data_IF_576398273358
#
_entry.id   IF_576398273358
#
_cell.length_a   1.000
_cell.length_b   1.000
_cell.length_c   1.000
_cell.angle_alpha   90.00
_cell.angle_beta   90.00
_cell.angle_gamma   90.00
#
_symmetry.space_group_name_H-M   'P 1'
#
loop_
_entity.id
_entity.type
_entity.pdbx_description
1 polymer ?
#
# COMPACT_ATOMS: atom_id res chain seq x y z
N UNK A 1 -38.41 -7.99 48.83
CA UNK A 1 -37.78 -8.46 48.03
C UNK A 1 -37.12 -7.67 46.81
N UNK A 2 -36.73 -6.64 46.66
CA UNK A 2 -36.14 -6.19 45.61
C UNK A 2 -35.40 -6.52 44.37
N UNK A 3 -35.66 -7.19 43.17
CA UNK A 3 -35.25 -7.07 42.21
C UNK A 3 -34.24 -6.21 41.50
N UNK A 4 -32.74 -6.14 41.65
CA UNK A 4 -31.93 -5.51 41.30
C UNK A 4 -31.99 -5.84 39.83
N UNK A 5 -32.29 -5.03 38.48
CA UNK A 5 -32.21 -5.32 37.55
C UNK A 5 -30.78 -5.06 37.03
N UNK A 6 -30.46 -5.85 36.80
CA UNK A 6 -28.76 -5.28 36.15
C UNK A 6 -28.98 -5.53 34.90
N UNK A 7 -28.67 -4.11 34.26
CA UNK A 7 -28.73 -3.71 32.68
C UNK A 7 -27.08 -4.23 32.55
N UNK A 8 -26.82 -5.05 31.55
CA UNK A 8 -25.60 -5.50 31.38
C UNK A 8 -25.16 -4.46 29.83
N UNK A 9 -24.66 -3.14 30.44
CA UNK A 9 -24.40 -2.26 28.95
C UNK A 9 -22.89 -3.19 28.74
N UNK A 10 -23.13 -3.86 27.51
CA UNK A 10 -22.43 -4.72 26.67
C UNK A 10 -21.99 -3.71 25.98
N UNK A 11 -20.32 -3.00 26.38
CA UNK A 11 -19.41 -2.32 26.23
C UNK A 11 -18.56 -3.46 24.89
N UNK A 12 -19.16 -2.89 24.16
CA UNK A 12 -17.82 -4.34 22.76
C UNK A 12 -16.66 -3.29 22.73
N UNK A 13 -15.70 -3.53 23.35
CA UNK A 13 -14.45 -3.38 23.95
C UNK A 13 -13.63 -4.20 22.84
N UNK A 14 -13.32 -3.57 21.73
CA UNK A 14 -12.91 -3.94 21.04
C UNK A 14 -11.54 -3.61 21.53
N UNK A 15 -10.38 -4.94 21.87
CA UNK A 15 -9.20 -4.83 22.31
C UNK A 15 -8.33 -3.40 21.39
N UNK A 16 -8.41 -2.42 22.05
CA UNK A 16 -7.84 -1.23 20.65
C UNK A 16 -6.22 -2.08 20.59
N UNK A 17 -5.96 -2.47 19.20
CA UNK A 17 -4.85 -3.32 18.72
C UNK A 17 -4.01 -2.11 18.97
N UNK A 18 -2.67 -2.82 19.19
CA UNK A 18 -1.33 -1.70 19.62
C UNK A 18 -0.69 -1.52 18.60
N UNK A 19 0.05 -0.25 18.44
CA UNK A 19 0.94 0.03 17.14
C UNK A 19 2.19 -0.79 17.30
N UNK A 20 2.31 -1.72 17.18
CA UNK A 20 3.57 -2.57 16.72
C UNK A 20 5.02 -1.37 16.79
N UNK A 21 5.02 -0.12 16.57
CA UNK A 21 6.37 0.51 16.84
C UNK A 21 6.57 1.37 18.24
N UNK A 22 5.60 2.06 18.18
CA UNK A 22 5.44 2.73 19.90
C UNK A 22 4.84 2.30 20.96
N UNK A 23 4.17 1.48 20.50
CA UNK A 23 3.21 -0.34 21.55
C UNK A 23 1.88 0.82 22.13
N UNK A 24 1.83 1.72 21.56
CA UNK A 24 0.45 3.00 22.21
C UNK A 24 -1.02 2.16 21.27
N UNK A 25 -2.07 2.79 22.16
CA UNK A 25 -2.99 2.24 21.05
C UNK A 25 -3.02 2.93 19.80
N UNK A 26 -3.70 2.10 18.78
CA UNK A 26 -4.07 2.38 17.39
C UNK A 26 -5.05 3.39 17.61
N UNK A 27 -5.42 4.87 16.99
CA UNK A 27 -6.63 5.49 16.89
C UNK A 27 -6.67 6.46 15.36
N UNK A 28 -7.59 7.13 14.99
CA UNK A 28 -7.35 8.29 13.88
C UNK A 28 -6.93 7.73 12.54
N UNK A 29 -5.56 7.69 12.44
CA UNK A 29 -4.74 7.14 11.00
C UNK A 29 -3.67 6.18 11.38
N UNK A 30 -4.20 4.89 10.44
CA UNK A 30 -2.87 3.77 10.35
C UNK A 30 -2.41 3.63 9.31
N UNK A 31 -0.94 3.01 9.15
CA UNK A 31 -0.86 2.72 8.16
C UNK A 31 -0.21 1.54 8.46
N UNK A 32 -0.07 0.69 6.95
CA UNK A 32 0.15 -0.82 6.95
C UNK A 32 1.02 -1.01 5.95
N UNK A 33 2.21 -2.04 5.62
CA UNK A 33 2.79 -2.64 4.63
C UNK A 33 1.61 -2.88 3.40
N UNK A 34 1.65 -2.79 2.01
CA UNK A 34 1.10 -3.42 1.76
C UNK A 34 0.87 -4.87 1.31
N UNK A 35 1.62 -5.51 1.62
CA UNK A 35 2.05 -6.96 1.58
C UNK A 35 2.21 -7.62 3.10
N UNK A 36 1.31 -6.81 4.10
CA UNK A 36 0.94 -7.69 5.33
C UNK A 36 -0.23 -6.75 6.05
N UNK A 37 -0.95 -7.42 6.87
CA UNK A 37 -1.56 -6.37 7.75
C UNK A 37 -1.76 -6.03 9.06
N UNK A 38 -0.47 -5.64 9.60
CA UNK A 38 0.12 -5.41 10.14
C UNK A 38 -0.05 -3.78 10.30
N UNK A 39 -1.01 -3.39 11.37
CA UNK A 39 -1.05 -1.52 11.66
C UNK A 39 -0.28 -1.45 12.25
N UNK A 40 0.19 0.26 11.84
CA UNK A 40 0.94 1.14 13.02
C UNK A 40 0.41 2.24 12.66
N UNK A 41 0.88 3.46 13.94
CA UNK A 41 0.68 4.27 13.38
C UNK A 41 0.93 5.53 12.19
N UNK A 42 0.28 5.84 11.64
CA UNK A 42 0.95 6.56 10.12
C UNK A 42 2.36 7.21 10.17
N UNK A 43 2.37 7.90 11.13
CA UNK A 43 3.24 8.69 11.26
C UNK A 43 4.60 7.74 12.23
N UNK A 44 4.39 6.77 12.58
CA UNK A 44 5.47 5.69 12.98
C UNK A 44 5.76 5.48 11.97
N UNK A 45 4.95 4.18 10.49
CA UNK A 45 5.41 3.93 9.87
C UNK A 45 6.23 4.84 8.93
N UNK A 46 5.71 5.88 8.64
CA UNK A 46 6.50 7.40 7.81
C UNK A 46 7.57 7.46 8.43
N UNK A 47 7.95 7.42 9.72
CA UNK A 47 8.94 7.69 10.63
C UNK A 47 10.52 6.64 10.36
N UNK A 48 9.38 5.32 10.62
CA UNK A 48 10.21 3.98 10.29
C UNK A 48 10.87 4.15 8.86
N UNK A 49 9.93 4.59 7.75
CA UNK A 49 10.48 4.33 6.04
C UNK A 49 11.47 5.06 5.79
N UNK A 50 11.68 6.42 7.08
CA UNK A 50 12.41 7.38 6.53
C UNK A 50 13.86 6.98 6.79
N UNK A 51 13.73 6.42 7.81
CA UNK A 51 14.84 6.02 8.77
C UNK A 51 15.75 4.75 8.63
N UNK A 52 14.42 3.71 8.07
CA UNK A 52 15.10 1.98 7.17
C UNK A 52 14.99 1.82 6.09
N UNK A 53 15.06 2.57 4.99
CA UNK A 53 14.47 2.38 3.38
C UNK A 53 15.84 2.34 2.77
N UNK A 54 15.90 0.74 2.55
CA UNK A 54 17.06 0.53 1.34
C UNK A 54 16.83 0.34 -0.01
N UNK A 55 16.99 0.69 -0.88
CA UNK A 55 16.72 0.20 -2.22
C UNK A 55 15.06 0.38 -2.66
N UNK A 56 14.49 1.90 -1.57
CA UNK A 56 13.15 1.74 -2.33
C UNK A 56 12.27 1.01 -1.56
N UNK A 57 12.41 -0.15 -0.86
CA UNK A 57 11.53 -0.57 0.03
C UNK A 57 12.45 -0.39 1.50
N UNK A 58 10.85 -1.09 2.01
CA UNK A 58 11.71 -1.14 3.92
C UNK A 58 11.21 -2.74 4.14
N UNK A 59 11.39 -2.98 5.48
CA UNK A 59 10.93 -4.55 6.08
C UNK A 59 10.01 -3.72 6.69
N UNK A 60 8.75 -4.68 7.27
CA UNK A 60 7.81 -4.43 8.15
C UNK A 60 8.14 -4.19 9.45
N UNK A 61 7.72 -3.45 9.84
CA UNK A 61 8.76 -3.05 11.51
C UNK A 61 8.67 -3.96 12.39
N UNK A 62 7.70 -4.65 12.20
CA UNK A 62 7.38 -6.10 13.38
C UNK A 62 8.52 -7.31 12.94
N UNK A 63 9.00 -7.58 14.41
CA UNK A 63 9.94 -8.35 14.05
C UNK A 63 9.58 -10.05 13.60
N UNK A 64 8.73 -9.90 14.35
CA UNK A 64 8.08 -11.41 13.45
C UNK A 64 7.42 -11.38 12.09
N UNK A 65 7.68 -10.51 12.00
CA UNK A 65 7.45 -10.01 10.07
C UNK A 65 8.77 -9.99 9.06
N UNK A 66 8.93 -11.02 7.87
CA UNK A 66 9.93 -10.72 7.22
C UNK A 66 9.41 -10.32 5.74
N UNK A 67 8.71 -9.92 5.90
CA UNK A 67 7.72 -8.83 4.42
C UNK A 67 8.23 -7.87 4.69
N UNK A 68 8.82 -7.85 3.54
CA UNK A 68 9.11 -6.39 2.69
C UNK A 68 8.09 -5.78 1.45
N UNK A 69 7.98 -4.18 1.86
CA UNK A 69 7.14 -3.38 0.82
C UNK A 69 7.69 -2.05 0.40
N UNK A 70 7.23 -1.58 -0.89
CA UNK A 70 7.93 -0.29 -1.64
C UNK A 70 6.39 0.47 -1.73
N UNK A 71 5.39 0.15 -0.80
CA UNK A 71 4.11 0.98 -0.80
C UNK A 71 3.73 0.90 0.46
N UNK A 72 2.90 1.83 0.96
CA UNK A 72 2.15 1.53 2.60
C UNK A 72 0.65 2.26 2.32
N UNK A 73 -0.42 1.34 2.87
CA UNK A 73 -1.48 1.31 2.54
C UNK A 73 -2.15 2.79 4.10
N UNK A 74 -2.27 3.86 3.65
CA UNK A 74 -3.09 4.33 4.51
C UNK A 74 -4.60 4.31 4.92
N UNK A 75 -5.27 4.69 6.05
CA UNK A 75 -6.52 4.08 6.35
C UNK A 75 -6.71 5.18 7.36
N UNK A 76 -7.97 5.80 7.16
CA UNK A 76 -8.84 7.04 8.17
C UNK A 76 -9.37 6.20 9.06
N UNK A 77 -9.79 6.55 10.23
CA UNK A 77 -10.73 5.76 10.62
C UNK A 77 -12.19 6.52 10.59
N UNK A 78 -12.66 7.74 9.83
CA UNK A 78 -13.72 7.76 9.17
C UNK A 78 -14.60 6.89 8.22
N UNK A 79 -15.83 6.75 8.32
CA UNK A 79 -16.43 5.86 7.97
C UNK A 79 -16.40 5.90 6.82
N UNK A 80 -16.23 5.14 5.55
CA UNK A 80 -16.42 5.30 4.07
C UNK A 80 -15.43 6.06 3.46
N UNK A 81 -14.10 6.23 4.25
CA UNK A 81 -12.72 6.49 3.58
C UNK A 81 -12.59 5.62 2.88
N UNK A 82 -11.47 5.98 1.77
CA UNK A 82 -10.99 4.92 0.84
C UNK A 82 -9.54 4.94 1.46
N UNK A 83 -9.13 4.10 1.10
CA UNK A 83 -7.35 3.97 1.34
C UNK A 83 -6.65 4.73 0.81
N UNK A 84 -6.14 5.48 1.21
CA UNK A 84 -4.52 6.26 0.45
C UNK A 84 -3.66 5.34 0.52
N UNK A 85 -2.64 5.51 -0.50
CA UNK A 85 -1.49 4.47 -0.68
C UNK A 85 -0.23 5.59 -1.02
N UNK A 86 0.66 5.30 0.11
CA UNK A 86 2.13 6.05 -0.47
C UNK A 86 3.32 5.24 -0.64
N UNK A 87 4.17 5.63 -1.31
CA UNK A 87 5.51 4.72 -1.41
C UNK A 87 6.34 4.93 -0.56
N UNK A 88 7.05 3.83 -0.24
CA UNK A 88 8.17 4.40 0.76
C UNK A 88 9.22 4.57 -0.03
N UNK A 89 9.59 5.03 -1.20
CA UNK A 89 10.73 5.97 -1.52
C UNK A 89 10.09 5.96 -3.40
N UNK A 90 10.35 6.83 -4.21
CA UNK A 90 10.27 6.91 -5.31
C UNK A 90 11.61 6.84 -6.36
N UNK A 91 11.93 5.78 -6.06
CA UNK A 91 13.17 5.14 -6.73
C UNK A 91 13.16 3.32 -7.43
N UNK A 92 11.85 2.92 -7.50
CA UNK A 92 11.60 1.68 -8.57
C UNK A 92 11.75 2.13 -9.91
N UNK A 93 13.16 1.68 -10.34
CA UNK A 93 13.50 1.73 -11.61
C UNK A 93 12.12 1.61 -12.93
N UNK A 94 12.03 2.87 -13.71
CA UNK A 94 11.35 2.62 -14.83
C UNK A 94 12.77 2.01 -15.92
N UNK A 95 12.39 0.53 -16.19
CA UNK A 95 13.17 0.56 -17.24
C UNK A 95 13.10 0.66 -19.14
N UNK A 96 11.79 1.79 -19.24
CA UNK A 96 11.80 2.65 -20.05
C UNK A 96 12.29 3.65 -20.69
N UNK A 97 12.11 4.58 -19.84
CA UNK A 97 13.24 5.85 -19.49
C UNK A 97 14.24 5.74 -18.51
N UNK A 98 14.81 4.86 -18.03
CA UNK A 98 15.65 4.68 -16.93
C UNK A 98 15.55 5.87 -15.77
N UNK A 99 14.37 6.28 -15.52
CA UNK A 99 14.15 7.11 -14.68
C UNK A 99 12.90 5.96 -13.60
N UNK A 100 12.84 7.06 -12.64
CA UNK A 100 11.79 6.29 -11.29
C UNK A 100 10.56 6.50 -11.69
N UNK A 101 9.81 5.54 -11.35
CA UNK A 101 8.44 5.21 -11.92
C UNK A 101 7.63 6.43 -10.89
N UNK A 102 6.51 7.45 -11.52
CA UNK A 102 6.50 8.23 -10.92
C UNK A 102 4.68 7.72 -10.63
N UNK A 103 4.25 8.35 -9.36
CA UNK A 103 2.57 7.88 -9.52
C UNK A 103 1.80 8.70 -10.63
N UNK A 104 0.94 8.18 -11.31
CA UNK A 104 0.25 6.82 -11.14
C UNK A 104 1.45 5.50 -11.73
N UNK A 105 1.46 4.76 -10.68
CA UNK A 105 2.31 3.48 -11.31
C UNK A 105 1.88 2.61 -12.33
N UNK A 106 1.76 2.24 -13.61
CA UNK A 106 1.08 2.06 -14.33
C UNK A 106 1.68 0.08 -14.87
N UNK A 107 1.10 -1.00 -14.38
CA UNK A 107 1.38 -2.36 -14.84
C UNK A 107 0.67 -2.93 -15.96
N UNK A 108 0.80 -3.46 -17.28
CA UNK A 108 0.03 -4.20 -17.92
C UNK A 108 -0.83 -5.53 -17.20
N UNK A 109 -2.16 -5.54 -17.25
CA UNK A 109 -3.06 -6.25 -16.65
C UNK A 109 -2.59 -7.44 -16.44
N UNK A 110 -2.56 -8.03 -14.75
CA UNK A 110 -2.49 -9.65 -14.55
C UNK A 110 -0.52 -9.57 -14.47
N UNK A 111 0.07 -8.24 -14.69
CA UNK A 111 1.80 -8.53 -14.69
C UNK A 111 2.17 -7.42 -13.02
N UNK A 112 3.49 -7.68 -12.47
CA UNK A 112 3.56 -7.11 -11.38
C UNK A 112 4.92 -6.52 -11.90
N UNK A 113 4.86 -5.89 -13.31
CA UNK A 113 6.35 -5.07 -13.86
C UNK A 113 5.82 -3.42 -13.84
N UNK A 114 6.21 -2.53 -13.08
CA UNK A 114 5.26 -1.28 -13.27
C UNK A 114 6.69 -0.31 -13.99
N UNK A 115 5.42 0.56 -15.18
CA UNK A 115 6.13 1.75 -15.54
C UNK A 115 5.98 3.32 -15.35
N UNK A 116 6.05 4.22 -15.27
CA UNK A 116 5.51 5.37 -15.83
C UNK A 116 4.12 5.66 -16.78
N UNK A 117 3.52 5.90 -16.64
CA UNK A 117 2.51 6.46 -17.37
C UNK A 117 2.88 6.72 -18.79
N UNK A 118 3.40 7.70 -18.96
CA UNK A 118 3.88 8.40 -20.16
C UNK A 118 4.59 7.03 -21.11
N UNK A 119 5.23 6.24 -20.43
CA UNK A 119 6.55 5.29 -20.84
C UNK A 119 5.52 4.00 -21.40
N UNK A 120 4.37 3.66 -21.13
CA UNK A 120 3.56 2.51 -21.05
C UNK A 120 2.94 3.23 -22.15
N UNK A 121 1.85 4.10 -22.19
CA UNK A 121 1.24 4.85 -23.67
C UNK A 121 2.14 5.66 -24.56
N UNK A 122 3.38 5.74 -24.70
CA UNK A 122 4.12 5.62 -26.14
C UNK A 122 4.42 4.13 -26.61
N UNK A 123 4.52 3.34 -26.00
CA UNK A 123 4.47 1.40 -26.54
C UNK A 123 3.04 1.30 -27.21
N UNK A 124 2.11 1.91 -26.56
CA UNK A 124 0.23 1.27 -27.03
C UNK A 124 0.18 1.64 -28.71
N UNK A 125 0.93 1.58 -28.97
CA UNK A 125 0.83 1.90 -30.58
C UNK A 125 1.37 0.75 -31.41
N UNK A 126 0.96 -0.37 -31.24
CA UNK A 126 0.82 -1.65 -31.62
C UNK A 126 0.99 -2.80 -30.44
N UNK A 127 1.43 -4.04 -30.71
CA UNK A 127 1.03 -5.19 -29.91
C UNK A 127 1.94 -4.85 -28.58
N UNK A 128 0.89 -4.95 -28.03
CA UNK A 128 0.71 -4.72 -26.42
C UNK A 128 1.23 -5.28 -25.72
N UNK A 129 2.57 -5.52 -25.58
CA UNK A 129 3.05 -6.91 -24.95
C UNK A 129 4.30 -5.73 -23.68
N UNK A 130 4.04 -6.56 -22.61
CA UNK A 130 5.05 -5.90 -21.21
C UNK A 130 6.54 -6.15 -22.32
N UNK A 131 7.02 -4.99 -21.79
CA UNK A 131 8.61 -4.39 -22.27
C UNK A 131 9.40 -5.36 -21.67
N UNK A 132 9.25 -6.15 -20.30
CA UNK A 132 9.66 -6.76 -19.23
C UNK A 132 10.21 -8.36 -19.89
N UNK A 133 8.94 -8.82 -19.88
CA UNK A 133 8.46 -10.26 -19.89
C UNK A 133 7.85 -10.57 -21.17
N UNK A 134 7.96 -9.67 -22.22
CA UNK A 134 7.09 -10.22 -23.51
C UNK A 134 5.62 -10.50 -23.25
N UNK A 135 4.90 -10.53 -21.92
CA UNK A 135 3.44 -11.03 -22.13
C UNK A 135 2.65 -10.11 -22.83
N UNK A 136 1.78 -10.81 -23.89
CA UNK A 136 0.77 -9.91 -24.47
C UNK A 136 -0.33 -9.40 -23.48
N UNK A 137 -0.91 -7.96 -23.45
CA UNK A 137 -1.70 -7.19 -22.32
C UNK A 137 -2.99 -6.43 -23.28
N UNK A 138 -4.16 -6.62 -23.07
CA UNK A 138 -5.32 -6.11 -23.57
C UNK A 138 -5.65 -4.63 -22.74
N UNK A 139 -5.25 -4.96 -21.68
CA UNK A 139 -5.43 -3.74 -20.28
C UNK A 139 -4.14 -3.33 -19.59
N UNK A 140 -4.34 -1.87 -19.03
CA UNK A 140 -3.20 -1.50 -18.29
C UNK A 140 -4.43 -1.38 -16.51
N UNK A 141 -3.49 -1.75 -15.57
CA UNK A 141 -3.70 -0.89 -14.68
C UNK A 141 -3.16 0.20 -13.89
N UNK A 142 -4.00 0.61 -13.43
CA UNK A 142 -3.45 2.10 -12.47
C UNK A 142 -3.31 2.22 -11.22
N UNK A 143 -1.80 2.31 -10.83
CA UNK A 143 -1.82 1.96 -9.19
C UNK A 143 -1.11 3.81 -9.06
N UNK A 144 -1.87 3.88 -7.45
CA UNK A 144 -1.58 4.91 -6.87
C UNK A 144 0.00 5.08 -6.75
N UNK A 145 0.71 3.66 -6.41
CA UNK A 145 2.34 3.35 -6.50
C UNK A 145 2.88 2.35 -6.75
N UNK A 146 3.89 1.50 -7.05
CA UNK A 146 4.64 0.21 -7.48
C UNK A 146 3.79 -0.61 -6.29
N UNK A 147 3.19 -1.94 -6.62
CA UNK A 147 2.76 -2.52 -5.67
C UNK A 147 1.47 -2.43 -4.78
N UNK A 148 0.83 -0.97 -5.22
CA UNK A 148 -0.51 -0.90 -4.75
C UNK A 148 -1.58 -1.67 -5.52
N UNK A 149 -2.60 -1.75 -5.02
CA UNK A 149 -3.94 -2.58 -5.70
C UNK A 149 -4.12 -1.68 -6.75
N UNK A 150 -4.75 -2.17 -8.07
CA UNK A 150 -5.39 -0.87 -8.92
C UNK A 150 -6.53 -0.10 -8.46
N UNK A 151 -6.59 0.77 -8.91
CA UNK A 151 -7.47 1.86 -8.74
C UNK A 151 -8.41 1.63 -10.08
N UNK A 152 -8.12 1.43 -10.93
CA UNK A 152 -8.35 1.69 -11.97
C UNK A 152 -7.77 0.70 -13.08
N UNK A 153 -8.66 -0.46 -14.42
CA UNK A 153 -8.11 -0.70 -15.19
C UNK A 153 -8.53 -0.41 -16.63
N UNK A 154 -7.62 0.02 -17.65
CA UNK A 154 -8.19 0.82 -18.78
C UNK A 154 -7.85 -0.47 -20.20
N UNK A 155 -8.36 -0.43 -20.93
CA UNK A 155 -8.26 -1.53 -22.10
C UNK A 155 -8.05 -0.22 -23.53
#
# INVERSE_FOLDING_TARGET
MTRKIAIKHTLNMAENALCGICVSPLFNTTGSPVTCDHEFHFGCLESWNKNNASDGKCKCPLATCDKTFICMKVTTMDEGSNPEYFPVALNYPCNLCYSFVKSPAISPSGCDHYFCSDCILQLSTGKHMCPTNNKPFTSIDVSACVGAPPTTTVS
#
